data_IF_941432938396
#
_entry.id   IF_941432938396
#
_cell.length_a   1.000
_cell.length_b   1.000
_cell.length_c   1.000
_cell.angle_alpha   90.00
_cell.angle_beta   90.00
_cell.angle_gamma   90.00
#
_symmetry.space_group_name_H-M   'P 1'
#
loop_
_entity.id
_entity.type
_entity.pdbx_description
1 polymer ?
#
# COMPACT_ATOMS: atom_id res chain seq x y z
N UNK A 1 -1.26 -8.92 -3.91
CA UNK A 1 -0.13 -10.40 -4.87
C UNK A 1 -0.41 -11.63 -4.96
N UNK A 2 -0.24 -12.20 -6.32
CA UNK A 2 -0.19 -13.76 -6.32
C UNK A 2 -1.71 -14.53 -6.11
N UNK A 3 -2.96 -13.49 -5.82
CA UNK A 3 -4.26 -14.40 -5.69
C UNK A 3 -4.89 -13.42 -6.37
N UNK A 4 -5.06 -11.89 -6.45
CA UNK A 4 -5.61 -11.07 -7.47
C UNK A 4 -5.44 -10.10 -5.60
N UNK A 5 -4.94 -9.81 -4.77
CA UNK A 5 -4.82 -9.33 -4.11
C UNK A 5 -3.98 -7.98 -4.59
N UNK A 6 -4.41 -6.71 -3.91
CA UNK A 6 -3.59 -5.38 -4.26
C UNK A 6 -3.14 -4.66 -2.92
N UNK A 7 -1.41 -4.28 -3.29
CA UNK A 7 -1.03 -3.41 -1.86
C UNK A 7 -0.74 -2.30 -2.32
N UNK A 8 -1.00 -1.16 -2.00
CA UNK A 8 0.53 0.11 -1.83
C UNK A 8 1.36 0.35 -1.23
N UNK A 9 2.38 0.67 -2.29
CA UNK A 9 3.99 0.77 -1.23
C UNK A 9 4.07 2.09 -1.35
N UNK A 10 4.56 2.33 0.02
CA UNK A 10 4.90 3.92 -0.26
C UNK A 10 6.41 4.08 -0.46
N UNK A 11 7.53 4.66 -0.91
CA UNK A 11 8.68 5.01 -0.83
C UNK A 11 9.35 6.79 -0.40
N UNK A 12 9.33 6.73 0.62
CA UNK A 12 9.92 8.03 1.08
C UNK A 12 11.59 8.36 0.58
N UNK A 13 11.89 8.77 -0.34
CA UNK A 13 13.19 9.07 -0.73
C UNK A 13 13.94 9.50 0.24
N UNK A 14 13.79 10.65 0.96
CA UNK A 14 14.18 11.53 1.80
C UNK A 14 14.15 10.99 3.37
N UNK A 15 13.67 10.51 4.13
CA UNK A 15 13.67 9.70 5.05
C UNK A 15 14.19 8.67 5.13
N UNK A 16 14.39 7.91 3.62
CA UNK A 16 14.91 7.01 2.98
C UNK A 16 13.95 5.41 4.02
N UNK A 17 12.84 5.75 3.76
CA UNK A 17 11.55 4.76 4.73
C UNK A 17 11.05 4.18 3.38
N UNK A 18 10.53 2.79 3.61
CA UNK A 18 9.75 1.80 2.71
C UNK A 18 8.62 2.01 3.66
N UNK A 19 7.28 1.90 3.30
CA UNK A 19 5.72 1.37 3.56
C UNK A 19 4.91 0.69 2.91
N UNK A 20 4.52 0.20 3.50
CA UNK A 20 2.86 -0.50 2.53
C UNK A 20 1.43 -0.12 2.88
N UNK A 21 0.76 -0.45 2.39
CA UNK A 21 -0.94 0.06 3.00
C UNK A 21 -1.72 -1.42 2.65
N UNK A 22 -1.97 -2.41 3.32
CA UNK A 22 -2.90 -3.36 2.99
C UNK A 22 -4.15 -3.77 3.92
N UNK A 23 -5.27 -3.04 3.16
CA UNK A 23 -6.64 -2.96 3.58
C UNK A 23 -6.82 -4.94 4.05
N UNK A 24 -5.94 -5.57 3.76
CA UNK A 24 -6.57 -7.46 3.53
C UNK A 24 -6.50 -7.19 5.33
N UNK A 25 -5.21 -6.87 5.67
CA UNK A 25 -4.82 -7.14 7.02
C UNK A 25 -3.48 -8.48 6.88
N UNK A 26 -2.81 -8.84 5.68
CA UNK A 26 -2.11 -10.10 5.32
C UNK A 26 -0.78 -9.54 4.88
N UNK A 27 -0.02 -9.26 5.64
CA UNK A 27 1.16 -8.76 5.97
C UNK A 27 2.02 -9.44 5.24
N UNK A 28 1.76 -11.05 4.78
CA UNK A 28 2.83 -11.98 4.30
C UNK A 28 3.47 -11.37 2.36
N UNK A 29 2.24 -10.97 2.00
CA UNK A 29 2.91 -10.82 0.73
C UNK A 29 3.79 -9.69 0.49
N UNK A 30 3.23 -8.80 1.27
CA UNK A 30 3.63 -7.22 1.34
C UNK A 30 5.36 -8.05 1.90
N UNK A 31 5.62 -8.14 3.09
CA UNK A 31 7.19 -8.59 3.68
C UNK A 31 7.72 -9.87 3.13
N UNK A 32 7.31 -10.41 2.13
CA UNK A 32 7.80 -11.64 0.93
C UNK A 32 8.35 -9.94 -0.02
N UNK A 33 7.90 -9.19 -0.23
CA UNK A 33 8.21 -8.25 -1.72
C UNK A 33 9.05 -7.47 -1.12
N UNK A 34 8.83 -6.04 -0.28
CA UNK A 34 9.61 -5.58 0.38
C UNK A 34 11.13 -5.33 0.22
N UNK A 35 11.81 -6.45 0.63
CA UNK A 35 13.22 -7.13 0.62
C UNK A 35 13.65 -6.97 -0.97
N UNK A 36 12.96 -7.03 -2.24
CA UNK A 36 13.16 -6.86 -3.29
C UNK A 36 13.08 -5.39 -3.91
N UNK A 37 11.89 -4.72 -2.84
CA UNK A 37 12.21 -3.16 -3.41
C UNK A 37 13.10 -2.31 -2.94
N UNK A 38 13.50 -3.03 -1.51
CA UNK A 38 14.71 -2.19 -1.04
C UNK A 38 16.02 -2.93 -1.30
N UNK A 39 16.11 -3.72 -2.12
CA UNK A 39 17.19 -3.99 -3.22
C UNK A 39 17.30 -3.38 -4.49
N UNK A 40 16.14 -3.35 -5.15
CA UNK A 40 16.46 -2.37 -6.16
C UNK A 40 16.53 -1.04 -5.24
N UNK A 41 16.20 -0.27 -4.41
CA UNK A 41 16.51 1.16 -3.96
C UNK A 41 17.92 1.14 -3.77
N UNK A 42 18.74 0.54 -2.99
CA UNK A 42 20.02 0.12 -2.22
C UNK A 42 20.77 0.20 -3.82
N UNK A 43 20.85 -0.53 -4.95
CA UNK A 43 21.04 -0.83 -6.23
C UNK A 43 20.82 0.59 -6.88
N UNK A 44 20.02 1.51 -7.09
CA UNK A 44 19.83 2.64 -7.98
C UNK A 44 20.18 3.49 -7.22
N UNK A 45 19.91 3.70 -5.33
CA UNK A 45 20.43 5.25 -5.00
C UNK A 45 21.37 5.19 -4.44
N UNK A 46 21.93 3.90 -4.14
CA UNK A 46 23.13 4.12 -2.87
C UNK A 46 22.82 4.33 -1.44
N UNK A 47 21.40 3.89 -1.55
CA UNK A 47 20.92 3.86 0.11
C UNK A 47 20.45 2.53 0.78
N UNK A 48 20.27 3.01 2.05
CA UNK A 48 19.95 1.56 2.58
C UNK A 48 18.40 2.03 3.23
N UNK A 49 17.45 1.93 2.77
CA UNK A 49 16.04 2.35 2.91
C UNK A 49 15.59 1.17 4.58
N UNK A 50 14.50 1.98 5.51
CA UNK A 50 14.53 1.25 6.70
C UNK A 50 12.55 1.05 5.83
N UNK A 51 12.44 -0.20 6.50
CA UNK A 51 11.20 -0.74 6.36
C UNK A 51 10.30 -0.32 7.41
N UNK A 52 9.31 0.18 7.41
CA UNK A 52 8.04 0.90 7.98
C UNK A 52 6.97 0.05 8.45
N UNK A 53 6.45 -0.64 7.80
CA UNK A 53 5.46 -1.93 7.83
C UNK A 53 4.47 -1.70 7.36
N UNK A 54 3.43 -1.57 7.39
CA UNK A 54 1.89 -1.25 7.33
C UNK A 54 1.48 0.11 7.94
N UNK A 55 1.87 0.64 7.26
CA UNK A 55 1.70 2.41 8.22
C UNK A 55 0.91 3.63 7.02
N UNK A 56 0.72 2.97 5.88
CA UNK A 56 -0.41 3.75 5.06
C UNK A 56 -1.80 3.78 5.54
N UNK A 57 -2.57 4.75 5.58
CA UNK A 57 -3.55 4.28 6.19
C UNK A 57 -4.54 4.20 5.08
N UNK A 58 -5.29 3.27 5.25
CA UNK A 58 -6.43 2.64 4.53
C UNK A 58 -7.34 2.10 4.99
N UNK A 59 -8.80 2.13 4.38
CA UNK A 59 -9.71 1.34 5.10
C UNK A 59 -9.32 0.01 4.92
N UNK A 60 -10.22 -0.25 6.07
CA UNK A 60 -10.46 -1.84 6.44
C UNK A 60 -11.20 -2.80 5.42
N UNK A 61 -10.88 -3.62 4.49
CA UNK A 61 -11.68 -4.76 3.64
C UNK A 61 -12.24 -5.29 4.52
N UNK A 62 -13.95 -5.31 4.35
CA UNK A 62 -14.75 -6.31 5.13
C UNK A 62 -15.05 -7.41 3.60
N UNK A 63 -14.62 -7.07 2.26
CA UNK A 63 -14.90 -8.11 1.29
C UNK A 63 -13.78 -8.25 0.93
N UNK A 64 -13.10 -9.36 0.37
CA UNK A 64 -12.06 -9.53 -0.16
C UNK A 64 -12.20 -9.05 -2.35
N UNK A 65 -13.41 -8.76 -2.95
CA UNK A 65 -13.65 -8.15 -4.31
C UNK A 65 -12.99 -6.84 -4.27
N UNK A 66 -13.02 -5.98 -3.21
CA UNK A 66 -12.23 -4.41 -3.42
C UNK A 66 -10.99 -3.55 -3.14
N UNK A 67 -10.45 -4.93 -2.46
CA UNK A 67 -8.74 -4.12 -2.44
C UNK A 67 -8.57 -3.05 -3.58
N UNK A 68 -8.72 -3.55 -4.90
CA UNK A 68 -8.44 -2.41 -6.17
C UNK A 68 -8.63 -1.50 -5.77
N UNK A 69 -9.65 -1.20 -5.26
CA UNK A 69 -10.47 0.60 -5.32
C UNK A 69 -9.79 1.13 -3.84
N UNK A 70 -9.62 -0.05 -2.76
CA UNK A 70 -8.85 0.46 -1.08
C UNK A 70 -7.86 0.86 -1.76
N UNK A 71 -6.90 0.19 -2.42
CA UNK A 71 -5.23 0.43 -3.12
C UNK A 71 -5.23 1.66 -3.32
N UNK A 72 -6.53 2.23 -4.57
CA UNK A 72 -6.60 3.74 -5.24
C UNK A 72 -6.34 5.19 -3.91
N UNK A 73 -7.60 4.67 -3.41
CA UNK A 73 -8.41 5.30 -1.97
C UNK A 73 -7.04 5.69 -1.40
N UNK A 74 -5.97 4.15 -0.60
CA UNK A 74 -5.05 4.80 -0.25
C UNK A 74 -3.78 5.68 -0.68
N UNK A 75 -3.68 5.07 -1.82
CA UNK A 75 -2.76 6.45 -2.58
C UNK A 75 -3.48 7.35 -2.92
N UNK A 76 -4.31 7.79 -3.09
CA UNK A 76 -5.48 9.03 -2.87
C UNK A 76 -5.03 9.79 -2.14
N UNK A 77 -5.29 9.35 -0.48
CA UNK A 77 -5.49 9.90 0.46
C UNK A 77 -3.15 10.17 0.58
N UNK A 78 -2.99 8.69 0.14
CA UNK A 78 -1.36 9.26 0.79
C UNK A 78 -0.74 10.38 -0.16
N UNK A 79 -1.10 10.55 -1.34
CA UNK A 79 -0.39 11.71 -1.83
C UNK A 79 -1.47 13.13 -2.23
N UNK A 80 -2.47 12.88 -1.51
CA UNK A 80 -3.36 14.56 -1.79
C UNK A 80 -3.78 14.38 -0.32
N UNK A 81 -3.49 13.90 0.70
CA UNK A 81 -4.59 13.68 1.97
C UNK A 81 -5.93 13.69 1.95
N UNK A 82 -6.51 13.27 1.06
CA UNK A 82 -7.97 13.24 0.61
C UNK A 82 -8.51 12.12 1.73
N UNK A 83 -10.17 12.32 1.98
CA UNK A 83 -10.63 12.13 2.91
C UNK A 83 -10.70 10.00 2.49
N UNK A 84 -10.30 9.28 3.38
CA UNK A 84 -10.47 8.15 2.99
C UNK A 84 -11.99 7.37 2.85
N UNK A 85 -12.04 7.31 1.44
CA UNK A 85 -13.20 6.67 1.18
C UNK A 85 -14.19 5.80 2.23
N UNK A 86 -15.55 5.93 2.79
CA UNK A 86 -16.28 5.06 3.10
C UNK A 86 -16.71 3.60 2.24
N UNK A 87 -16.92 2.31 2.72
CA UNK A 87 -17.53 1.29 2.29
C UNK A 87 -18.28 2.00 1.26
N UNK A 88 -19.58 2.11 1.73
CA UNK A 88 -20.30 2.83 0.58
C UNK A 88 -20.01 3.23 -0.62
N UNK A 89 -19.13 4.76 -0.38
CA UNK A 89 -18.48 4.73 -1.71
C UNK A 89 -17.56 4.43 -2.81
N UNK A 90 -16.74 3.42 -2.00
CA UNK A 90 -16.29 2.36 -2.75
C UNK A 90 -17.15 1.46 -3.52
N UNK A 91 -18.59 1.40 -3.17
CA UNK A 91 -19.22 0.29 -3.73
C UNK A 91 -19.72 0.95 -4.74
N UNK A 92 -20.05 2.47 -4.97
CA UNK A 92 -20.87 3.21 -5.79
C UNK A 92 -19.87 3.27 -7.24
N UNK A 93 -18.22 3.24 -7.30
CA UNK A 93 -17.36 3.44 -7.96
C UNK A 93 -17.50 2.14 -8.97
N UNK A 94 -17.95 1.27 -9.05
CA UNK A 94 -18.19 -0.10 -9.44
C UNK A 94 -19.35 -0.01 -10.37
N UNK A 95 -18.76 0.20 -11.67
CA UNK A 95 -19.41 0.31 -12.58
C UNK A 95 -19.64 -1.17 -13.46
#
# INVERSE_FOLDING_TARGET
>A
INNNHWIAFAIDLDERAVGYGDSYGRPRAATQFIPHVMKWLDHNFGARFRNTGDTLRHPEELDYIHCGIYTADTIEHAVFDAPLASFEECRRVRW
#
